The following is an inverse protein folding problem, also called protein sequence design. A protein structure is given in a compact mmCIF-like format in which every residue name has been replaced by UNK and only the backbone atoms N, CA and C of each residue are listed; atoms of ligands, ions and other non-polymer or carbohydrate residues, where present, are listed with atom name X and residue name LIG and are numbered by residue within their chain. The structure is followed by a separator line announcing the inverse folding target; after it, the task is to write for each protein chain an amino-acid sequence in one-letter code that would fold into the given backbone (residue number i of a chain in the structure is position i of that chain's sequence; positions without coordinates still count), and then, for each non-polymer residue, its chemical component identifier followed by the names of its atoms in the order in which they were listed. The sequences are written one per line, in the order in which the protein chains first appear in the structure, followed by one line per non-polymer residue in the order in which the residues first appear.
data_IF_341531279654
#
_entry.id   IF_341531279654
#
_cell.length_a   1.000
_cell.length_b   1.000
_cell.length_c   1.000
_cell.angle_alpha   90.00
_cell.angle_beta   90.00
_cell.angle_gamma   90.00
#
_symmetry.space_group_name_H-M   'P 1'
#
loop_
_entity.id
_entity.type
_entity.pdbx_description
1 polymer ?
#
# COMPACT_ATOMS: atom_id res chain seq x y z
N UNK A 1 -2.04 9.10 -79.25
CA UNK A 1 -1.70 9.92 -78.39
C UNK A 1 -3.21 9.92 -77.12
N UNK A 2 -3.51 10.10 -76.18
CA UNK A 2 -4.39 8.86 -75.45
C UNK A 2 -5.25 9.60 -74.98
N UNK A 3 -5.98 8.15 -74.79
CA UNK A 3 -7.18 7.90 -72.73
C UNK A 3 -8.40 9.10 -73.24
N UNK A 4 -9.06 8.05 -72.64
CA UNK A 4 -10.24 8.01 -71.75
C UNK A 4 -11.01 7.06 -71.61
N UNK A 5 -10.97 5.85 -70.91
CA UNK A 5 -11.73 4.50 -70.38
C UNK A 5 -12.18 4.98 -69.38
N UNK A 6 -13.75 5.16 -69.10
CA UNK A 6 -14.16 5.21 -67.72
C UNK A 6 -14.56 3.88 -67.65
N UNK A 7 -13.83 3.29 -66.51
CA UNK A 7 -14.26 1.72 -65.50
C UNK A 7 -15.12 1.98 -64.87
N UNK A 8 -16.72 1.83 -64.01
CA UNK A 8 -17.03 1.26 -63.46
C UNK A 8 -16.58 0.77 -62.26
N UNK A 9 -16.04 1.70 -60.89
CA UNK A 9 -15.84 0.56 -59.96
C UNK A 9 -17.21 0.59 -58.94
N UNK A 10 -17.46 -0.75 -59.11
CA UNK A 10 -18.43 -1.77 -57.86
C UNK A 10 -18.17 -2.04 -56.56
N UNK A 11 -18.99 -0.99 -55.87
CA UNK A 11 -18.96 -0.83 -54.27
C UNK A 11 -19.03 -2.54 -54.12
N UNK A 12 -17.78 -3.23 -53.59
CA UNK A 12 -17.63 -4.19 -52.68
C UNK A 12 -17.85 -3.50 -51.30
N UNK A 13 -19.01 -3.92 -50.56
CA UNK A 13 -19.26 -3.84 -48.92
C UNK A 13 -18.04 -4.47 -48.04
N UNK A 14 -17.10 -4.03 -47.30
CA UNK A 14 -16.45 -4.87 -46.19
C UNK A 14 -17.84 -4.65 -44.79
N UNK A 15 -18.12 -5.91 -44.58
CA UNK A 15 -18.63 -5.74 -42.84
C UNK A 15 -18.03 -5.01 -42.46
N UNK A 16 -18.56 -4.35 -41.16
CA UNK A 16 -18.02 -3.81 -39.79
C UNK A 16 -17.93 -4.95 -39.07
N UNK A 17 -16.27 -5.56 -38.08
CA UNK A 17 -16.38 -6.42 -37.54
C UNK A 17 -15.52 -5.33 -36.54
N UNK A 18 -16.28 -5.23 -35.71
CA UNK A 18 -16.10 -4.70 -33.71
C UNK A 18 -14.94 -5.10 -33.36
N UNK A 19 -14.28 -3.58 -33.74
CA UNK A 19 -12.98 -3.63 -32.65
C UNK A 19 -13.93 -3.51 -30.78
N UNK A 20 -14.01 -4.36 -30.28
CA UNK A 20 -14.52 -4.83 -28.78
C UNK A 20 -13.79 -4.94 -27.79
N UNK A 21 -13.06 -3.86 -27.47
CA UNK A 21 -12.95 -3.43 -26.12
C UNK A 21 -12.39 -5.36 -25.28
N UNK A 22 -11.24 -5.57 -25.06
CA UNK A 22 -10.25 -6.27 -24.68
C UNK A 22 -9.51 -5.94 -23.59
N UNK A 23 -9.94 -4.87 -23.00
CA UNK A 23 -9.40 -3.70 -21.98
C UNK A 23 -10.58 -3.39 -20.55
N UNK A 24 -11.56 -3.82 -20.71
CA UNK A 24 -12.24 -3.77 -19.50
C UNK A 24 -13.50 -5.01 -19.01
N UNK A 25 -12.32 -5.35 -18.57
CA UNK A 25 -12.87 -6.43 -17.79
C UNK A 25 -11.94 -7.02 -16.71
N UNK A 26 -11.40 -6.50 -15.84
CA UNK A 26 -10.36 -6.16 -14.70
C UNK A 26 -11.55 -5.98 -13.35
N UNK A 27 -12.10 -5.35 -13.68
CA UNK A 27 -12.99 -4.75 -12.48
C UNK A 27 -14.30 -5.03 -12.00
N UNK A 28 -14.73 -6.35 -11.82
CA UNK A 28 -16.16 -6.53 -11.79
C UNK A 28 -15.46 -7.88 -10.61
N UNK A 29 -14.87 -8.43 -10.23
CA UNK A 29 -15.25 -8.90 -8.77
C UNK A 29 -14.55 -8.99 -7.93
N UNK A 30 -14.11 -7.98 -7.01
CA UNK A 30 -13.36 -8.03 -5.28
C UNK A 30 -14.85 -7.16 -4.72
N UNK A 31 -15.71 -7.46 -4.34
CA UNK A 31 -17.14 -7.27 -3.63
C UNK A 31 -17.27 -8.49 -2.58
N UNK A 32 -16.55 -8.47 -1.67
CA UNK A 32 -16.78 -8.97 -0.12
C UNK A 32 -15.61 -8.72 0.37
N UNK A 33 -15.14 -7.67 1.15
CA UNK A 33 -14.09 -7.38 1.90
C UNK A 33 -14.63 -6.17 2.63
N UNK A 34 -15.49 -5.54 3.14
CA UNK A 34 -16.08 -4.81 3.77
C UNK A 34 -14.73 -3.78 4.40
N UNK A 35 -14.55 -3.32 3.10
CA UNK A 35 -13.34 -1.92 3.73
C UNK A 35 -14.27 -0.86 4.47
N UNK A 36 -13.40 -0.67 5.95
CA UNK A 36 -13.94 0.26 6.90
C UNK A 36 -14.00 1.04 5.84
N UNK A 37 -15.13 2.20 6.50
CA UNK A 37 -15.54 3.70 6.19
C UNK A 37 -14.30 4.67 5.98
N UNK A 38 -13.97 5.83 5.10
CA UNK A 38 -13.34 6.38 5.56
C UNK A 38 -12.71 6.89 7.06
N UNK A 39 -11.58 7.46 7.43
CA UNK A 39 -11.18 7.49 8.65
C UNK A 39 -12.06 9.34 8.65
N UNK A 40 -11.56 10.11 7.33
CA UNK A 40 -11.77 11.23 7.20
C UNK A 40 -12.40 11.93 5.96
N UNK A 41 -13.32 12.64 5.74
CA UNK A 41 -13.71 12.85 4.35
C UNK A 41 -12.71 13.47 3.10
N UNK A 42 -12.91 13.06 2.08
CA UNK A 42 -11.40 13.80 1.22
C UNK A 42 -10.53 14.67 1.21
N UNK A 43 -9.27 14.74 1.22
CA UNK A 43 -9.05 16.23 0.98
C UNK A 43 -9.37 17.34 -0.15
N UNK A 44 -9.84 18.16 -0.04
CA UNK A 44 -10.65 18.92 -0.85
C UNK A 44 -9.75 19.18 -2.26
N UNK A 45 -10.33 19.52 -3.45
CA UNK A 45 -9.28 19.65 -4.83
C UNK A 45 -8.56 20.84 -4.30
N UNK A 46 -7.38 20.47 -5.20
CA UNK A 46 -6.21 21.42 -4.62
C UNK A 46 -5.62 21.42 -3.24
N UNK A 47 -5.94 20.77 -2.25
CA UNK A 47 -5.48 20.88 -0.87
C UNK A 47 -4.68 19.55 -0.93
N UNK A 48 -3.32 19.73 -0.43
CA UNK A 48 -2.37 18.82 -0.97
C UNK A 48 -1.94 17.90 0.49
N UNK A 49 -2.35 18.61 1.65
CA UNK A 49 -2.32 18.02 2.85
C UNK A 49 -2.67 18.86 3.84
N UNK A 50 -3.68 17.87 5.10
CA UNK A 50 -4.40 18.78 6.03
C UNK A 50 -4.05 18.52 7.00
N UNK A 51 -3.35 18.95 8.40
CA UNK A 51 -2.99 18.96 9.63
C UNK A 51 -4.57 18.64 10.47
N UNK A 52 -4.03 17.61 12.08
CA UNK A 52 -5.39 16.96 12.63
C UNK A 52 -4.22 17.35 14.07
N UNK A 53 -5.11 17.95 15.21
CA UNK A 53 -4.77 17.17 16.06
C UNK A 53 -4.73 16.08 16.55
N UNK A 54 -4.10 15.55 17.39
CA UNK A 54 -4.43 13.88 17.98
C UNK A 54 -5.46 14.00 18.46
N UNK A 55 -5.88 14.32 19.50
CA UNK A 55 -7.62 14.42 20.03
C UNK A 55 -8.72 13.99 18.54
N UNK A 56 -8.56 15.03 17.54
CA UNK A 56 -9.23 14.85 16.26
C UNK A 56 -9.09 13.72 15.59
N UNK A 57 -7.66 13.44 15.08
CA UNK A 57 -7.76 12.12 14.97
C UNK A 57 -8.35 11.15 15.37
N UNK A 58 -7.97 10.46 17.29
CA UNK A 58 -8.58 9.77 17.28
C UNK A 58 -10.19 9.80 17.93
N UNK A 59 -10.94 11.11 17.61
CA UNK A 59 -12.42 11.05 17.29
C UNK A 59 -13.13 10.59 15.99
N UNK A 60 -11.93 10.74 15.04
CA UNK A 60 -12.39 10.02 13.56
C UNK A 60 -11.79 9.04 13.66
N UNK A 61 -11.15 8.32 13.77
CA UNK A 61 -10.88 6.74 14.02
C UNK A 61 -11.62 6.13 14.84
N UNK A 62 -12.09 6.58 16.07
CA UNK A 62 -13.38 5.73 17.13
C UNK A 62 -14.49 5.75 16.07
N UNK A 63 -14.82 6.83 15.37
CA UNK A 63 -16.27 6.92 14.76
C UNK A 63 -15.98 5.86 13.54
N UNK A 64 -14.67 5.36 13.21
CA UNK A 64 -14.74 5.18 12.10
C UNK A 64 -14.87 3.34 12.71
N UNK A 65 -14.18 2.87 13.72
CA UNK A 65 -13.95 1.88 13.58
C UNK A 65 -15.33 1.24 14.78
N UNK A 66 -15.82 2.21 15.55
CA UNK A 66 -17.46 2.38 16.01
C UNK A 66 -17.28 1.59 17.44
N UNK A 67 -16.03 2.27 18.40
CA UNK A 67 -15.25 1.77 19.64
C UNK A 67 -14.37 3.11 19.78
N UNK A 68 -14.27 3.21 21.16
CA UNK A 68 -13.17 3.96 21.46
C UNK A 68 -11.72 3.10 21.43
N UNK A 69 -10.68 4.15 21.50
CA UNK A 69 -9.32 3.55 21.70
C UNK A 69 -8.93 3.59 22.66
N UNK A 70 -8.17 2.15 22.70
CA UNK A 70 -7.79 1.69 24.05
C UNK A 70 -6.71 2.57 24.17
N UNK A 71 -6.03 2.24 25.77
CA UNK A 71 -4.68 2.70 26.37
C UNK A 71 -3.62 2.20 25.43
N UNK A 72 -3.49 1.30 25.30
CA UNK A 72 -2.34 0.55 24.42
C UNK A 72 -2.65 0.72 23.08
N UNK A 73 -3.66 0.96 22.52
CA UNK A 73 -3.54 1.81 21.06
C UNK A 73 -3.11 3.56 21.18
N UNK A 74 -4.18 3.96 21.65
CA UNK A 74 -3.29 5.51 22.34
C UNK A 74 -1.64 5.26 22.73
N UNK A 75 -0.93 4.48 23.53
CA UNK A 75 0.00 4.34 23.70
C UNK A 75 1.29 4.39 22.25
N UNK A 76 0.95 3.19 21.65
CA UNK A 76 1.07 3.02 20.26
C UNK A 76 0.96 4.53 19.37
N UNK A 77 0.03 5.07 19.44
CA UNK A 77 -0.18 6.20 18.45
C UNK A 77 0.94 7.33 18.75
N UNK A 78 0.97 7.68 19.64
CA UNK A 78 1.81 8.63 20.48
C UNK A 78 3.33 8.55 19.70
N UNK A 79 3.55 7.05 19.09
CA UNK A 79 4.88 6.93 18.87
C UNK A 79 5.19 7.58 17.43
N UNK A 80 4.29 9.04 16.97
CA UNK A 80 4.00 9.09 15.74
C UNK A 80 3.68 8.53 14.35
N UNK A 81 4.37 9.15 13.34
CA UNK A 81 3.94 8.25 12.06
C UNK A 81 3.84 6.62 12.11
N UNK A 82 5.03 5.98 12.42
CA UNK A 82 4.85 4.68 12.92
C UNK A 82 3.42 3.92 13.38
N UNK A 83 3.03 4.77 14.71
CA UNK A 83 1.42 4.72 15.50
C UNK A 83 0.53 4.48 15.14
N UNK A 84 0.21 5.40 13.69
CA UNK A 84 -0.66 5.47 12.69
C UNK A 84 -1.03 4.36 12.50
N UNK A 85 0.38 3.74 11.29
CA UNK A 85 0.02 2.31 10.59
C UNK A 85 -0.22 1.47 11.79
N UNK A 86 0.51 1.42 12.95
CA UNK A 86 -0.13 0.55 13.82
C UNK A 86 -1.05 0.15 14.47
N UNK A 87 -1.90 1.34 14.84
CA UNK A 87 -3.02 1.17 15.00
C UNK A 87 -4.39 0.80 14.05
N UNK A 88 -3.72 1.25 12.51
CA UNK A 88 -4.78 1.16 11.43
C UNK A 88 -4.76 -0.59 10.91
N UNK A 89 -3.28 -1.40 11.70
CA UNK A 89 -3.37 -2.38 11.44
C UNK A 89 -4.05 -3.51 11.96
N UNK A 90 -4.73 -2.91 13.33
CA UNK A 90 -4.96 -3.69 14.44
C UNK A 90 -5.04 -5.26 14.91
N UNK A 91 -3.68 -5.00 15.47
CA UNK A 91 -2.76 -6.53 15.20
C UNK A 91 -2.13 -6.59 16.74
N UNK A 92 -2.24 -7.19 17.74
CA UNK A 92 -1.66 -7.28 18.86
C UNK A 92 -0.33 -7.85 18.54
N UNK A 93 0.24 -8.56 17.58
CA UNK A 93 1.32 -9.11 17.27
C UNK A 93 2.04 -8.43 16.73
N UNK A 94 1.54 -7.28 15.93
CA UNK A 94 3.10 -6.63 15.39
C UNK A 94 2.98 -5.04 15.39
N UNK A 95 4.14 -5.07 16.90
CA UNK A 95 4.58 -3.68 17.33
C UNK A 95 5.38 -2.86 16.81
N UNK A 96 5.87 -3.22 15.71
CA UNK A 96 5.90 -2.40 14.61
C UNK A 96 5.09 -2.70 12.83
N UNK A 97 5.15 -1.86 11.94
CA UNK A 97 4.43 -2.65 10.67
C UNK A 97 5.41 -3.56 9.86
N UNK A 98 4.82 -4.53 9.47
CA UNK A 98 5.44 -5.86 9.18
C UNK A 98 5.73 -5.61 7.58
N UNK A 99 7.30 -5.38 7.12
CA UNK A 99 7.89 -5.24 5.99
C UNK A 99 8.19 -6.38 5.16
N UNK A 100 7.71 -7.66 5.30
CA UNK A 100 7.81 -8.38 4.83
C UNK A 100 7.42 -8.66 3.11
N UNK A 101 6.14 -7.76 2.73
CA UNK A 101 5.69 -7.84 1.26
C UNK A 101 6.19 -6.31 0.94
N UNK A 102 7.16 -5.72 1.17
CA UNK A 102 7.59 -4.43 0.40
C UNK A 102 8.29 -4.63 -1.42
N UNK A 103 7.28 -3.05 -1.86
CA UNK A 103 7.68 -2.84 -3.66
C UNK A 103 8.04 -1.71 -3.31
N UNK A 104 8.78 -1.65 -4.68
CA UNK A 104 9.24 -0.18 -5.10
C UNK A 104 8.19 0.64 -5.56
N UNK A 105 7.29 0.29 -5.93
CA UNK A 105 5.65 1.14 -7.13
C UNK A 105 4.40 0.70 -6.26
N UNK A 106 3.38 1.86 -5.88
CA UNK A 106 2.62 1.56 -5.70
C UNK A 106 1.23 0.94 -6.30
N UNK A 107 1.95 0.95 -7.64
CA UNK A 107 0.59 0.09 -8.61
C UNK A 107 0.88 -1.64 -7.72
N UNK A 108 2.32 -1.91 -7.94
CA UNK A 108 2.40 -3.16 -7.85
C UNK A 108 2.21 -3.63 -6.13
N UNK A 109 2.19 -2.70 -5.04
CA UNK A 109 1.49 -3.31 -4.35
C UNK A 109 -0.30 -3.32 -3.94
N UNK A 110 -1.00 -2.51 -4.97
CA UNK A 110 -1.68 -2.67 -5.31
C UNK A 110 -2.43 -3.99 -6.02
N UNK A 111 -1.81 -4.05 -7.00
CA UNK A 111 -1.97 -5.77 -7.38
C UNK A 111 -1.36 -6.67 -6.48
N UNK A 112 -0.67 -7.03 -5.55
CA UNK A 112 -0.62 -7.52 -4.28
C UNK A 112 -2.04 -7.89 -3.74
N UNK A 113 -1.63 -6.68 -2.99
CA UNK A 113 -2.98 -6.35 -2.03
C UNK A 113 -4.37 -7.02 -2.66
N UNK A 114 -4.63 -6.64 -3.80
CA UNK A 114 -5.72 -7.45 -4.76
C UNK A 114 -5.71 -8.68 -4.60
N UNK A 115 -4.95 -9.45 -4.87
CA UNK A 115 -4.22 -10.79 -4.99
C UNK A 115 -4.36 -11.62 -3.80
N UNK A 116 -4.12 -10.87 -2.61
CA UNK A 116 -4.42 -11.59 -1.16
C UNK A 116 -5.66 -11.20 -0.46
N UNK A 117 -6.59 -10.42 -1.25
CA UNK A 117 -8.20 -10.29 -1.05
C UNK A 117 -8.90 -10.93 -1.40
N UNK A 118 -8.57 -11.41 -2.60
CA UNK A 118 -9.30 -12.56 -3.37
C UNK A 118 -9.22 -13.98 -2.70
N UNK A 119 -7.74 -14.14 -2.28
CA UNK A 119 -7.61 -15.36 -1.68
C UNK A 119 -7.94 -15.25 -0.16
N UNK A 120 -8.16 -14.53 0.74
CA UNK A 120 -8.80 -14.12 1.75
C UNK A 120 -10.11 -14.40 1.98
N UNK A 121 -11.11 -13.70 0.73
CA UNK A 121 -12.51 -14.23 0.57
C UNK A 121 -12.95 -15.13 0.79
N UNK A 122 -11.75 -16.24 0.44
CA UNK A 122 -12.24 -18.01 0.53
C UNK A 122 -12.23 -18.55 1.82
N UNK A 123 -11.68 -17.97 2.78
CA UNK A 123 -11.74 -17.66 4.25
C UNK A 123 -10.64 -19.04 4.41
N UNK A 124 -9.78 -18.99 3.27
CA UNK A 124 -8.48 -20.53 3.55
C UNK A 124 -8.05 -21.35 4.83
N UNK A 125 -7.79 -22.03 5.18
CA UNK A 125 -7.31 -22.48 6.14
C UNK A 125 -5.44 -22.12 5.72
N UNK A 126 -4.54 -22.13 7.02
CA UNK A 126 -3.28 -21.73 6.69
C UNK A 126 -2.80 -22.60 5.81
N UNK A 127 -2.97 -23.79 5.42
CA UNK A 127 -2.48 -24.58 4.23
C UNK A 127 -3.09 -23.93 2.98
N UNK A 128 -4.55 -23.91 2.97
CA UNK A 128 -4.70 -23.77 1.50
C UNK A 128 -4.12 -22.39 1.00
N UNK A 129 -4.44 -21.45 1.89
CA UNK A 129 -3.93 -20.18 1.77
C UNK A 129 -2.52 -20.46 1.00
N UNK A 130 -1.48 -20.73 1.80
CA UNK A 130 0.21 -21.15 1.33
C UNK A 130 0.01 -22.08 -0.38
N UNK A 131 -0.99 -22.66 -0.35
CA UNK A 131 -1.52 -23.41 -1.45
C UNK A 131 -2.03 -22.50 -2.90
N UNK A 132 -2.70 -21.56 -2.68
CA UNK A 132 -3.07 -20.89 -3.16
C UNK A 132 -2.18 -19.61 -3.73
N UNK A 133 -1.93 -19.05 -2.70
CA UNK A 133 -0.36 -18.03 -3.29
C UNK A 133 0.55 -18.46 -4.07
N UNK A 134 1.00 -19.91 -3.77
CA UNK A 134 1.85 -20.43 -4.69
C UNK A 134 1.17 -20.24 -6.00
N UNK A 135 -0.17 -20.82 -6.26
CA UNK A 135 -0.59 -20.80 -7.77
C UNK A 135 -1.00 -19.51 -8.21
N UNK A 136 -1.25 -18.63 -7.42
CA UNK A 136 -2.09 -17.49 -7.87
C UNK A 136 -0.95 -16.61 -8.57
N UNK A 137 -1.00 -15.93 -10.02
CA UNK A 137 -0.48 -15.33 -11.54
C UNK A 137 0.18 -14.07 -10.93
N UNK A 138 -0.44 -13.52 -9.76
CA UNK A 138 -0.10 -12.02 -9.43
C UNK A 138 0.99 -12.18 -8.43
N UNK A 139 1.36 -13.07 -7.75
CA UNK A 139 1.93 -13.63 -6.54
C UNK A 139 3.41 -14.44 -6.90
N UNK A 140 3.36 -14.70 -8.18
CA UNK A 140 4.55 -15.45 -8.93
C UNK A 140 6.12 -15.05 -8.42
N UNK A 141 6.63 -15.60 -7.87
CA UNK A 141 7.92 -15.09 -7.21
C UNK A 141 8.22 -14.19 -6.05
N UNK A 142 7.24 -14.00 -5.69
CA UNK A 142 7.29 -12.95 -4.25
C UNK A 142 7.16 -13.37 -3.42
N UNK A 143 8.60 -13.41 -2.47
CA UNK A 143 9.16 -13.57 -1.11
C UNK A 143 7.71 -13.64 0.02
N UNK A 144 7.92 -14.12 1.14
CA UNK A 144 7.54 -13.64 2.48
C UNK A 144 6.27 -14.08 2.34
N UNK A 145 5.35 -14.89 1.31
CA UNK A 145 3.63 -14.82 1.57
C UNK A 145 3.37 -15.27 2.52
N UNK A 146 3.29 -16.74 2.88
CA UNK A 146 3.31 -17.18 4.02
C UNK A 146 3.76 -16.91 5.28
N UNK A 147 4.87 -16.42 5.29
CA UNK A 147 4.83 -16.07 6.99
C UNK A 147 3.90 -14.47 6.55
N UNK A 148 3.43 -13.97 5.79
CA UNK A 148 2.97 -12.66 5.99
C UNK A 148 1.44 -12.85 6.66
N UNK A 149 1.24 -14.43 6.61
CA UNK A 149 -0.51 -14.32 7.36
C UNK A 149 -0.19 -14.78 8.42
N UNK A 150 -1.09 -13.92 9.28
CA UNK A 150 -1.50 -14.33 10.64
C UNK A 150 -2.23 -15.24 10.97
N UNK A 151 -1.89 -16.04 11.20
CA UNK A 151 -2.61 -17.63 11.06
C UNK A 151 -3.64 -17.61 12.64
N UNK A 152 -3.39 -17.27 13.57
CA UNK A 152 -4.00 -16.67 14.68
C UNK A 152 -5.37 -15.95 14.45
N UNK A 153 -5.61 -15.24 13.31
CA UNK A 153 -6.87 -14.34 12.87
C UNK A 153 -7.50 -15.03 12.00
N UNK A 154 -8.93 -14.82 12.08
CA UNK A 154 -9.65 -15.92 11.46
C UNK A 154 -9.88 -15.29 10.08
N UNK A 155 -9.50 -15.74 8.77
CA UNK A 155 -9.71 -15.45 7.27
C UNK A 155 -10.68 -14.02 7.14
N UNK A 156 -12.08 -13.88 7.86
CA UNK A 156 -12.80 -13.47 7.48
C UNK A 156 -12.52 -12.15 8.15
N UNK A 157 -11.75 -11.91 9.05
CA UNK A 157 -11.61 -10.76 9.77
C UNK A 157 -10.26 -10.00 9.29
N UNK A 158 -9.74 -10.54 8.05
CA UNK A 158 -8.59 -10.33 7.00
C UNK A 158 -8.90 -9.30 6.48
N UNK A 159 -8.12 -8.61 6.04
CA UNK A 159 -7.85 -7.30 5.04
C UNK A 159 -6.54 -6.85 4.75
N UNK A 160 -6.00 -7.43 3.21
CA UNK A 160 -4.18 -6.99 3.15
C UNK A 160 -4.38 -5.35 2.90
N UNK A 161 -4.19 -4.36 3.73
CA UNK A 161 -3.92 -3.34 3.20
C UNK A 161 -2.34 -2.51 3.02
N UNK A 162 -2.29 -1.19 2.81
CA UNK A 162 -1.10 -0.97 2.09
C UNK A 162 -0.87 0.39 3.04
N UNK A 163 0.43 0.07 3.41
CA UNK A 163 1.21 1.23 4.26
C UNK A 163 2.26 2.09 3.22
N UNK A 164 3.21 2.77 3.61
CA UNK A 164 4.42 3.22 2.67
C UNK A 164 5.15 3.56 4.01
N UNK A 165 6.54 3.19 3.67
CA UNK A 165 7.62 3.79 4.11
C UNK A 165 8.58 4.50 3.58
N UNK A 166 9.01 5.71 3.89
CA UNK A 166 10.08 6.19 3.36
C UNK A 166 11.33 5.92 4.87
N UNK A 167 12.49 5.41 4.25
CA UNK A 167 13.61 5.62 4.74
C UNK A 167 15.25 5.48 4.29
N UNK A 168 16.20 6.08 4.31
CA UNK A 168 17.69 6.28 4.85
C UNK A 168 17.93 4.98 4.01
N UNK A 169 19.12 4.52 2.80
CA UNK A 169 19.33 3.45 2.21
C UNK A 169 20.78 2.77 3.15
N UNK A 170 21.45 3.96 3.41
CA UNK A 170 22.63 3.52 4.51
C UNK A 170 22.19 2.99 5.90
N UNK A 171 21.94 2.00 5.78
CA UNK A 171 21.96 1.05 7.30
C UNK A 171 22.80 0.21 7.12
N UNK A 172 23.78 -0.19 6.82
CA UNK A 172 25.05 -0.13 7.43
C UNK A 172 26.00 0.50 7.34
N UNK A 173 27.03 1.27 8.06
CA UNK A 173 27.75 2.12 8.35
C UNK A 173 29.31 1.66 7.53
N UNK A 174 29.33 0.62 7.40
CA UNK A 174 30.26 0.36 6.15
C UNK A 174 30.37 0.43 4.87
N UNK A 175 28.95 0.27 4.64
CA UNK A 175 28.25 -0.01 2.80
C UNK A 175 28.95 1.60 2.29
N UNK A 176 29.62 1.38 1.17
CA UNK A 176 29.85 2.71 0.19
C UNK A 176 28.14 2.93 -0.12
N UNK A 177 28.09 4.57 -0.74
CA UNK A 177 26.89 4.65 -1.12
C UNK A 177 26.17 4.56 -2.28
N UNK A 178 27.51 3.64 -3.01
CA UNK A 178 26.65 2.61 -4.09
C UNK A 178 26.37 1.60 -3.45
N UNK A 179 26.56 0.66 -2.93
CA UNK A 179 26.22 -0.55 -2.18
C UNK A 179 24.64 -0.15 -1.71
N UNK A 180 24.92 0.51 -0.70
CA UNK A 180 23.40 1.64 0.19
C UNK A 180 22.15 1.72 -0.90
N UNK A 181 22.70 2.14 -2.20
CA UNK A 181 21.55 2.60 -3.28
C UNK A 181 21.15 1.54 -4.27
N UNK A 182 22.07 0.27 -4.26
CA UNK A 182 21.39 -0.85 -4.83
C UNK A 182 21.20 -1.87 -3.58
N UNK A 183 21.55 -1.87 -2.51
CA UNK A 183 20.65 -2.68 -1.54
C UNK A 183 19.12 -2.87 -1.55
N UNK A 184 18.40 -2.09 -1.65
CA UNK A 184 16.68 -1.45 -1.30
C UNK A 184 16.19 -1.24 -3.10
N UNK A 185 16.68 -1.83 -4.31
CA UNK A 185 16.79 -1.67 -5.63
C UNK A 185 15.33 -2.98 -5.41
N UNK A 186 13.91 -1.98 -6.50
CA UNK A 186 12.94 -3.63 -6.34
C UNK A 186 13.84 -4.80 -7.52
N UNK A 187 13.52 -5.53 -7.23
CA UNK A 187 13.23 -6.94 -8.19
C UNK A 187 13.07 -6.40 -9.40
N UNK A 188 13.76 -6.86 -10.42
CA UNK A 188 13.41 -6.42 -11.95
C UNK A 188 11.52 -6.92 -12.26
N UNK A 189 11.62 -8.15 -11.91
CA UNK A 189 11.05 -9.35 -12.19
C UNK A 189 9.35 -9.10 -10.92
N UNK A 190 9.55 -9.26 -9.97
CA UNK A 190 8.52 -8.80 -9.14
C UNK A 190 8.33 -7.79 -8.54
N UNK A 191 8.95 -6.52 -8.59
CA UNK A 191 9.09 -5.35 -8.09
C UNK A 191 8.62 -5.40 -6.12
N UNK A 192 9.43 -6.61 -5.79
CA UNK A 192 9.50 -6.30 -4.73
C UNK A 192 11.22 -5.91 -3.83
N UNK A 193 11.21 -5.13 -2.97
CA UNK A 193 12.36 -5.02 -2.12
C UNK A 193 12.36 -5.79 -1.24
N UNK A 194 13.90 -5.95 -1.05
CA UNK A 194 14.12 -7.19 0.32
C UNK A 194 14.55 -6.17 1.34
N UNK A 195 14.04 -6.03 2.40
CA UNK A 195 13.88 -5.31 3.93
C UNK A 195 14.33 -5.81 4.80
N UNK A 196 15.21 -7.09 4.72
CA UNK A 196 15.72 -7.84 5.91
C UNK A 196 16.92 -7.82 6.18
N UNK A 197 17.87 -6.72 5.67
CA UNK A 197 19.22 -5.74 6.25
C UNK A 197 18.37 -4.15 7.09
N UNK A 198 17.21 -3.94 6.89
CA UNK A 198 16.65 -2.35 7.07
C UNK A 198 16.66 -2.42 9.01
N UNK A 199 17.32 -1.96 9.51
CA UNK A 199 17.85 -1.92 10.86
C UNK A 199 17.40 -0.06 11.79
N UNK A 200 16.29 0.91 10.75
CA UNK A 200 15.82 1.75 11.91
C UNK A 200 17.06 2.86 11.94
N UNK A 201 18.17 2.74 11.12
CA UNK A 201 18.96 3.95 11.18
C UNK A 201 18.64 5.61 10.41
N UNK A 202 18.57 6.04 11.08
CA UNK A 202 18.85 7.08 10.18
C UNK A 202 19.56 7.94 10.10
N UNK A 203 19.54 8.72 8.34
CA UNK A 203 20.65 9.62 8.18
C UNK A 203 20.87 10.27 9.20
N UNK A 204 22.72 10.82 9.30
CA UNK A 204 22.81 11.77 10.67
C UNK A 204 22.44 13.39 10.04
N UNK A 205 21.26 13.74 11.14
CA UNK A 205 21.37 14.86 11.29
C UNK A 205 19.60 15.06 11.18
N UNK A 206 18.92 13.52 11.11
CA UNK A 206 17.47 13.69 10.09
C UNK A 206 16.60 12.64 10.72
N UNK A 207 15.83 12.87 11.04
CA UNK A 207 14.73 11.42 11.40
C UNK A 207 14.72 10.37 10.39
N UNK A 208 14.61 9.29 11.14
CA UNK A 208 14.99 7.76 11.06
C UNK A 208 14.08 6.95 9.70
N UNK A 209 12.52 7.64 9.44
CA UNK A 209 11.73 6.65 8.59
C UNK A 209 10.54 7.72 8.75
N UNK A 210 9.89 7.58 7.77
CA UNK A 210 7.97 8.19 7.76
C UNK A 210 7.23 6.89 7.02
N UNK A 211 6.26 6.80 8.12
CA UNK A 211 4.67 5.84 7.59
C UNK A 211 3.81 6.25 7.24
N UNK A 212 3.88 6.26 6.42
CA UNK A 212 2.26 6.66 5.47
C UNK A 212 1.15 5.41 5.02
N UNK A 213 -0.20 5.39 6.19
CA UNK A 213 -1.39 4.22 5.81
C UNK A 213 -2.19 4.89 4.51
N UNK A 214 -2.69 3.54 4.05
CA UNK A 214 -3.34 4.44 2.82
C UNK A 214 -4.80 4.25 3.27
N UNK A 215 -5.65 5.09 2.68
CA UNK A 215 -7.01 5.39 2.95
C UNK A 215 -7.66 4.96 1.81
N UNK A 216 -7.84 3.77 1.44
CA UNK A 216 -8.49 3.39 -0.09
C UNK A 216 -9.47 4.32 -0.41
N UNK A 217 -10.28 4.64 0.92
CA UNK A 217 -12.02 4.89 0.31
C UNK A 217 -11.45 6.75 -0.21
N UNK A 218 -10.56 7.34 0.50
CA UNK A 218 -10.67 8.68 0.07
C UNK A 218 -9.25 9.10 -0.96
N UNK A 219 -7.97 7.75 -1.27
CA UNK A 219 -7.15 8.04 -1.85
C UNK A 219 -6.07 8.71 -1.55
N UNK A 220 -5.71 8.89 0.16
CA UNK A 220 -4.98 9.84 1.23
C UNK A 220 -4.19 8.84 1.83
N UNK A 221 -3.18 9.66 2.45
CA UNK A 221 -2.20 9.26 3.48
C UNK A 221 -2.16 9.57 4.48
N UNK A 222 -2.25 8.89 5.74
CA UNK A 222 -2.00 9.30 6.88
C UNK A 222 -0.52 9.30 7.65
N UNK A 223 0.07 9.74 7.93
CA UNK A 223 1.56 10.21 8.60
C UNK A 223 1.51 10.93 9.93
N UNK A 224 2.43 11.36 10.55
CA UNK A 224 2.75 12.03 11.52
C UNK A 224 3.71 12.64 11.69
N UNK A 225 3.86 14.09 12.08
CA UNK A 225 5.56 14.58 12.14
C UNK A 225 6.55 13.79 12.98
N UNK A 226 6.33 13.23 14.14
CA UNK A 226 6.90 12.97 15.45
C UNK A 226 6.04 12.41 16.38
N UNK A 227 6.99 11.30 16.80
CA UNK A 227 6.24 11.00 18.30
C UNK A 227 5.56 12.47 19.25
N UNK A 228 4.79 12.35 20.26
CA UNK A 228 4.14 12.93 21.43
C UNK A 228 5.90 13.62 22.65
N UNK A 229 5.51 14.32 22.77
CA UNK A 229 4.65 15.31 22.67
C UNK A 229 4.77 16.72 21.48
N UNK A 230 3.77 16.88 21.12
CA UNK A 230 3.57 18.11 20.48
C UNK A 230 3.17 17.49 18.64
N UNK A 231 3.00 16.10 18.87
CA UNK A 231 2.60 15.16 17.37
C UNK A 231 1.31 15.56 17.06
N UNK A 232 1.26 15.78 15.50
CA UNK A 232 0.23 16.15 14.55
C UNK A 232 0.30 15.04 13.57
N UNK A 233 -0.81 14.98 13.34
CA UNK A 233 -1.69 13.97 12.65
C UNK A 233 -1.91 14.49 10.78
N UNK A 234 -1.19 14.10 9.87
CA UNK A 234 -1.43 14.44 8.49
C UNK A 234 -2.21 13.82 7.52
N UNK A 235 -3.29 14.37 6.58
CA UNK A 235 -3.81 13.00 5.88
C UNK A 235 -2.93 14.23 4.32
N UNK A 236 -2.69 13.62 3.59
CA UNK A 236 -1.64 13.65 2.29
C UNK A 236 -2.43 13.04 1.10
N UNK A 237 -2.35 13.94 0.18
CA UNK A 237 -2.30 12.91 -1.32
C UNK A 237 -0.55 12.82 -1.27
N UNK A 238 -0.78 11.17 -2.24
CA UNK A 238 0.41 10.36 -2.45
C UNK A 238 1.67 11.78 -2.74
N UNK A 239 1.37 12.25 -3.74
CA UNK A 239 2.09 13.43 -4.37
C UNK A 239 3.20 13.91 -3.08
N UNK A 240 1.87 14.65 -2.30
CA UNK A 240 2.58 15.24 -1.25
C UNK A 240 3.44 14.38 0.04
N UNK A 241 2.53 13.50 0.27
CA UNK A 241 3.81 11.99 1.17
C UNK A 241 4.70 11.74 0.61
N UNK A 242 5.50 11.61 -1.13
CA UNK A 242 6.47 11.30 -1.35
C UNK A 242 7.24 12.38 -2.34
N UNK A 243 7.01 13.41 -1.50
CA UNK A 243 7.86 14.92 -2.03
C UNK A 243 9.25 14.44 -1.07
N UNK A 244 10.08 15.38 -1.95
CA UNK A 244 11.45 15.04 -2.08
C UNK A 244 11.85 15.83 -0.82
N UNK A 245 12.62 15.11 0.38
CA UNK A 245 12.93 15.03 1.51
C UNK A 245 14.46 14.65 1.48
N UNK A 246 15.25 15.56 2.42
CA UNK A 246 16.56 15.06 2.85
C UNK A 246 16.86 13.98 3.75
N UNK A 247 15.72 13.82 4.20
CA UNK A 247 16.36 12.42 5.29
C UNK A 247 15.37 11.23 4.72
N UNK A 248 15.13 11.00 3.02
CA UNK A 248 14.83 9.59 2.99
C UNK A 248 15.28 9.66 1.11
N UNK A 249 16.11 8.39 1.53
CA UNK A 249 16.67 8.73 -0.36
C UNK A 249 15.78 7.09 -0.64
N UNK A 250 15.01 6.63 0.13
CA UNK A 250 14.09 5.06 -0.32
C UNK A 250 12.74 5.62 0.35
N UNK A 251 11.95 4.98 -0.78
CA UNK A 251 10.56 4.86 -0.27
C UNK A 251 10.05 3.22 -0.70
N UNK A 252 9.30 2.70 0.15
CA UNK A 252 8.79 1.33 -0.48
C UNK A 252 6.96 1.49 -0.38
N UNK A 253 6.35 0.38 -0.85
CA UNK A 253 5.13 0.12 -0.62
C UNK A 253 4.43 -1.08 -0.05
N UNK A 254 4.12 -0.96 1.13
CA UNK A 254 3.83 -2.74 1.96
C UNK A 254 2.63 -2.57 1.90
N UNK A 255 2.45 -3.83 1.61
CA UNK A 255 1.26 -4.90 1.84
C UNK A 255 1.00 -5.39 3.20
N UNK A 256 0.49 -5.39 3.95
CA UNK A 256 0.38 -6.32 5.25
C UNK A 256 -0.75 -6.83 5.64
N UNK A 257 -1.33 -8.15 5.79
CA UNK A 257 -3.02 -7.88 6.86
C UNK A 257 -2.99 -6.90 7.87
N UNK A 258 -4.22 -6.04 7.74
CA UNK A 258 -4.73 -6.16 9.05
C UNK A 258 -5.94 -6.28 9.57
N UNK A 259 -6.64 -6.83 10.68
CA UNK A 259 -7.50 -6.70 11.05
C UNK A 259 -8.77 -6.30 10.58
N UNK A 260 -9.87 -6.65 9.95
CA UNK A 260 -11.42 -5.68 10.25
C UNK A 260 -12.15 -6.36 10.90
N UNK A 261 -13.01 -5.73 11.70
CA UNK A 261 -13.84 -6.11 12.36
C UNK A 261 -15.46 -5.60 12.29
#
# INVERSE_FOLDING_TARGET
MPRALVALFVLLGLPAGLAGTAHAAVVAHAAVATSLPPIAPPLPRGVQSKSWSVPDYIAAWEKQHGRPMTAEERYHLARGCIGVTVVNLDREDAPNPPLNLSFGTYQRAMEVQAALNEIVATRPSPREYAEQVRKHPALQGVQNLVRAFPTFIDPANLHAAIFSKRFYSKQDPNWTDEQAAEMYRPNPRTGQVDMSTYRYRARPGYVNFDYGWYDEQTNNWWHANHAEPGMKVYQSTLRYYSRPLLDFDEQVFTVAFARVA
#
